data_IF_540585671058
#
_entry.id   IF_540585671058
#
_cell.length_a   1.000
_cell.length_b   1.000
_cell.length_c   1.000
_cell.angle_alpha   90.00
_cell.angle_beta   90.00
_cell.angle_gamma   90.00
#
_symmetry.space_group_name_H-M   'P 1'
#
loop_
_entity.id
_entity.type
_entity.pdbx_description
1 polymer ?
#
# COMPACT_ATOMS: atom_id res chain seq x y z
N UNK A 1 -17.63 -18.79 -6.04
CA UNK A 1 -16.36 -17.95 -5.87
C UNK A 1 -16.51 -18.46 -3.89
N UNK A 2 -15.06 -18.56 -3.71
CA UNK A 2 -14.40 -19.05 -1.95
C UNK A 2 -14.33 -17.52 -1.63
N UNK A 3 -14.09 -17.82 -0.22
CA UNK A 3 -13.83 -17.04 0.83
C UNK A 3 -12.75 -16.42 0.75
N UNK A 4 -11.98 -14.97 0.97
CA UNK A 4 -10.74 -14.65 0.71
C UNK A 4 -9.79 -15.68 2.06
N UNK A 5 -8.97 -15.53 1.34
CA UNK A 5 -7.87 -16.22 1.97
C UNK A 5 -6.80 -15.33 2.36
N UNK A 6 -5.96 -15.77 4.01
CA UNK A 6 -4.73 -14.87 4.61
C UNK A 6 -3.63 -15.02 3.04
N UNK A 7 -3.63 -16.11 2.26
CA UNK A 7 -2.52 -16.29 0.97
C UNK A 7 -2.90 -15.05 0.08
N UNK A 8 -4.20 -15.32 -0.43
CA UNK A 8 -4.51 -14.25 -1.53
C UNK A 8 -4.63 -12.98 -1.27
N UNK A 9 -4.39 -12.18 0.11
CA UNK A 9 -3.87 -11.06 0.84
C UNK A 9 -2.29 -10.62 0.79
N UNK A 10 -1.31 -11.30 1.20
CA UNK A 10 -0.39 -11.46 1.04
C UNK A 10 0.07 -11.53 -0.56
N UNK A 11 -0.44 -12.38 -1.54
CA UNK A 11 0.10 -12.22 -2.83
C UNK A 11 -0.49 -10.79 -3.47
N UNK A 12 -1.43 -10.40 -3.25
CA UNK A 12 -2.13 -8.72 -3.33
C UNK A 12 -1.12 -8.04 -3.09
N UNK A 13 -0.90 -8.19 -1.66
CA UNK A 13 -0.12 -7.44 -1.14
C UNK A 13 1.79 -7.11 -1.81
N UNK A 14 2.09 -7.95 -2.36
CA UNK A 14 3.23 -8.23 -2.77
C UNK A 14 3.08 -7.44 -4.46
N UNK A 15 1.99 -7.83 -4.91
CA UNK A 15 1.82 -7.25 -6.53
C UNK A 15 1.17 -5.48 -5.74
N UNK A 16 1.07 -4.99 -5.01
CA UNK A 16 0.68 -3.49 -4.33
C UNK A 16 1.60 -3.29 -4.34
N UNK A 17 2.68 -3.69 -3.52
CA UNK A 17 3.87 -3.22 -3.02
C UNK A 17 5.03 -2.80 -4.17
N UNK A 18 4.75 -4.12 -5.04
CA UNK A 18 5.62 -3.38 -6.53
C UNK A 18 5.29 -2.57 -7.32
N UNK A 19 3.97 -2.38 -7.43
CA UNK A 19 3.25 -1.43 -7.78
C UNK A 19 3.20 0.07 -7.28
N UNK A 20 3.20 0.38 -5.65
CA UNK A 20 3.61 1.54 -5.15
C UNK A 20 5.33 1.88 -5.11
N UNK A 21 6.08 1.17 -5.27
CA UNK A 21 8.07 0.90 -5.84
C UNK A 21 7.69 1.61 -7.16
N UNK A 22 7.22 0.89 -7.96
CA UNK A 22 7.11 1.59 -9.45
C UNK A 22 6.71 3.51 -9.47
N UNK A 23 5.87 3.39 -8.85
CA UNK A 23 5.08 4.87 -8.80
C UNK A 23 5.87 5.86 -7.96
N UNK A 24 6.66 5.35 -6.59
CA UNK A 24 7.31 6.63 -6.05
C UNK A 24 8.59 6.67 -6.76
N UNK A 25 9.26 5.63 -7.88
CA UNK A 25 10.13 5.81 -8.71
C UNK A 25 9.82 6.96 -9.63
N UNK A 26 8.77 6.93 -10.26
CA UNK A 26 8.14 8.08 -11.43
C UNK A 26 7.98 9.06 -10.79
N UNK A 27 7.49 9.00 -8.99
CA UNK A 27 7.23 10.50 -8.39
C UNK A 27 8.56 11.13 -8.40
N UNK A 28 9.68 10.04 -7.84
CA UNK A 28 11.10 10.89 -7.73
C UNK A 28 11.55 11.46 -8.91
N UNK A 29 11.33 10.76 -10.81
CA UNK A 29 11.63 11.38 -11.48
C UNK A 29 11.35 12.91 -12.04
N UNK A 30 9.79 12.73 -11.61
CA UNK A 30 9.27 14.24 -12.04
C UNK A 30 9.22 14.97 -10.65
N UNK A 31 9.58 14.56 -9.62
CA UNK A 31 9.97 15.84 -8.74
C UNK A 31 10.88 16.88 -8.81
N UNK A 32 10.57 17.93 -8.45
CA UNK A 32 11.04 19.73 -8.96
C UNK A 32 12.24 19.63 -7.60
N UNK A 33 11.92 19.21 -6.70
CA UNK A 33 13.39 19.52 -5.69
C UNK A 33 13.82 18.82 -5.44
N UNK A 34 15.00 18.64 -4.85
CA UNK A 34 15.77 17.42 -4.13
C UNK A 34 15.34 16.86 -2.97
N UNK A 35 14.21 17.60 -2.36
CA UNK A 35 13.89 17.13 -1.00
C UNK A 35 12.71 16.42 -1.48
N UNK A 36 12.12 16.31 -2.61
CA UNK A 36 10.84 15.77 -2.78
C UNK A 36 11.62 14.55 -3.34
N UNK A 37 12.61 14.45 -4.38
CA UNK A 37 12.96 13.64 -4.79
C UNK A 37 13.60 12.15 -4.11
N UNK A 38 13.92 12.95 -3.07
CA UNK A 38 15.05 12.04 -2.05
C UNK A 38 13.74 11.15 -0.83
N UNK A 39 12.90 11.89 -0.89
CA UNK A 39 12.22 11.38 -0.23
C UNK A 39 10.94 10.06 -0.70
N UNK A 40 10.89 10.32 -2.17
CA UNK A 40 9.89 9.28 -3.28
C UNK A 40 11.06 8.43 -3.11
N UNK A 41 12.36 8.45 -3.24
CA UNK A 41 13.55 7.42 -3.50
C UNK A 41 13.52 6.73 -1.98
N UNK A 42 13.21 7.25 -0.55
CA UNK A 42 13.45 6.56 0.43
C UNK A 42 11.97 5.46 0.47
N UNK A 43 10.37 6.54 0.23
CA UNK A 43 9.39 5.71 0.01
C UNK A 43 9.70 4.55 -0.89
N UNK A 44 9.97 4.64 -2.01
CA UNK A 44 9.97 3.36 -3.33
C UNK A 44 11.16 2.65 -2.48
N UNK A 45 12.11 2.13 -1.55
CA UNK A 45 12.75 1.71 -0.99
C UNK A 45 12.34 0.63 0.40
N UNK A 46 11.58 2.03 1.11
CA UNK A 46 10.86 1.39 2.20
C UNK A 46 9.47 -0.16 1.41
N UNK A 47 8.91 0.54 -0.01
CA UNK A 47 8.11 0.00 -0.55
C UNK A 47 9.12 -1.56 -0.57
N UNK A 48 10.08 -1.88 -1.72
CA UNK A 48 10.67 -2.49 -1.93
C UNK A 48 10.92 -3.66 -0.81
N UNK A 49 11.32 -2.85 0.84
CA UNK A 49 11.35 -3.88 1.72
C UNK A 49 10.65 -4.40 2.34
N UNK A 50 9.20 -3.91 1.76
CA UNK A 50 7.93 -4.90 2.19
C UNK A 50 7.43 -5.99 1.49
N UNK A 51 7.72 -5.92 0.15
CA UNK A 51 7.49 -6.36 -0.95
C UNK A 51 8.86 -7.75 -0.72
N UNK A 52 9.88 -7.06 -0.24
CA UNK A 52 10.87 -8.89 -0.09
C UNK A 52 10.33 -9.02 1.34
N UNK A 53 9.41 -8.84 2.35
CA UNK A 53 9.28 -9.41 3.24
C UNK A 53 8.08 -10.36 3.19
N UNK A 54 7.20 -9.44 2.52
CA UNK A 54 5.92 -10.40 2.26
C UNK A 54 6.24 -11.69 1.11
N UNK A 55 6.92 -11.69 0.47
CA UNK A 55 7.62 -12.43 -0.08
C UNK A 55 8.23 -13.97 0.32
N UNK A 56 9.21 -13.68 1.76
CA UNK A 56 9.81 -14.32 2.13
C UNK A 56 9.01 -15.07 3.28
N UNK A 57 7.73 -14.71 3.84
CA UNK A 57 6.62 -15.27 4.51
C UNK A 57 6.40 -16.61 3.98
N UNK A 58 6.59 -17.92 5.15
CA UNK A 58 6.02 -18.58 5.04
C UNK A 58 4.62 -19.23 5.09
N UNK A 59 4.19 -18.85 4.32
CA UNK A 59 2.58 -19.24 3.85
C UNK A 59 2.09 -20.72 4.70
N UNK A 60 2.63 -21.37 4.90
CA UNK A 60 2.63 -23.08 5.14
C UNK A 60 1.85 -23.21 6.57
N UNK A 61 1.90 -22.44 7.37
CA UNK A 61 1.31 -22.40 8.42
C UNK A 61 -0.33 -21.63 8.60
N UNK A 62 0.01 -20.48 7.71
CA UNK A 62 -1.31 -19.43 7.64
C UNK A 62 -2.53 -19.60 6.33
N UNK A 63 -1.69 -20.81 4.97
CA UNK A 63 -2.94 -21.05 4.10
C UNK A 63 -3.64 -21.41 4.20
N UNK A 64 -4.40 -21.79 5.23
CA UNK A 64 -5.92 -22.12 5.83
C UNK A 64 -6.98 -20.90 6.35
N UNK A 65 -5.80 -20.16 6.57
CA UNK A 65 -6.68 -19.12 6.63
C UNK A 65 -7.62 -18.44 6.35
N UNK A 66 -8.93 -18.17 6.30
CA UNK A 66 -9.83 -17.14 5.17
C UNK A 66 -10.54 -16.55 6.37
N UNK A 67 -11.37 -15.41 5.80
CA UNK A 67 -12.04 -14.90 6.76
C UNK A 67 -13.47 -14.76 5.66
N UNK A 68 -14.50 -14.25 6.68
CA UNK A 68 -15.87 -14.65 6.55
C UNK A 68 -16.49 -13.58 6.51
N UNK A 69 -17.96 -13.83 6.36
CA UNK A 69 -18.69 -12.74 6.62
C UNK A 69 -18.57 -11.09 6.20
N UNK A 70 -18.75 -10.25 7.48
CA UNK A 70 -17.93 -8.78 7.11
C UNK A 70 -16.62 -8.50 6.66
N UNK A 71 -16.13 -9.34 7.01
CA UNK A 71 -14.68 -9.12 7.39
C UNK A 71 -14.27 -9.56 5.77
N UNK A 72 -14.49 -10.81 5.56
CA UNK A 72 -14.38 -10.70 3.94
C UNK A 72 -14.88 -10.11 3.19
N UNK A 73 -15.73 -9.37 3.06
CA UNK A 73 -16.80 -8.62 2.25
C UNK A 73 -15.55 -7.34 2.48
N UNK A 74 -15.42 -6.49 3.59
CA UNK A 74 -14.28 -5.40 3.26
C UNK A 74 -12.89 -5.86 3.11
N UNK A 75 -12.24 -6.79 2.95
CA UNK A 75 -11.03 -7.18 2.41
C UNK A 75 -11.17 -7.48 0.71
N UNK A 76 -12.34 -7.94 0.45
CA UNK A 76 -12.24 -8.16 -1.31
C UNK A 76 -12.65 -6.72 -1.83
N UNK A 77 -13.20 -5.82 -0.97
CA UNK A 77 -13.31 -4.42 -1.41
C UNK A 77 -12.04 -3.82 -1.43
N UNK A 78 -11.31 -3.73 -0.73
CA UNK A 78 -10.08 -3.17 -0.46
C UNK A 78 -9.04 -3.69 -1.63
N UNK A 79 -9.14 -4.92 -1.69
CA UNK A 79 -7.97 -5.59 -2.96
C UNK A 79 -8.53 -5.33 -4.36
N UNK A 80 -9.30 -4.44 -4.73
CA UNK A 80 -9.52 -3.85 -6.41
C UNK A 80 -8.36 -3.31 -6.43
N UNK A 81 -7.57 -3.58 -8.10
CA UNK A 81 -6.81 -2.87 -9.04
C UNK A 81 -6.88 -1.46 -8.94
N UNK A 82 -6.19 -0.60 -8.55
CA UNK A 82 -6.28 1.15 -9.17
C UNK A 82 -5.25 1.21 -10.26
N UNK A 83 -5.66 1.01 -11.54
CA UNK A 83 -4.58 1.27 -12.42
C UNK A 83 -3.71 2.26 -12.67
N UNK A 84 -2.31 2.27 -12.36
CA UNK A 84 -1.36 2.94 -12.86
C UNK A 84 -1.34 3.48 -14.62
N UNK A 85 -1.23 4.63 -14.76
CA UNK A 85 -0.78 5.04 -16.07
C UNK A 85 0.31 5.49 -16.28
N UNK A 86 1.16 5.54 -17.11
CA UNK A 86 2.78 6.35 -17.90
C UNK A 86 2.14 7.78 -17.95
N UNK A 87 1.27 8.07 -18.41
CA UNK A 87 1.41 9.48 -18.71
C UNK A 87 0.66 10.64 -17.84
N UNK A 88 0.82 9.85 -16.52
CA UNK A 88 0.00 11.33 -14.93
C UNK A 88 0.74 12.16 -15.34
N UNK A 89 -0.02 13.15 -14.80
CA UNK A 89 0.59 14.57 -14.45
C UNK A 89 1.46 14.04 -12.95
N UNK A 90 2.51 15.01 -12.41
CA UNK A 90 2.82 14.71 -10.90
C UNK A 90 1.74 14.98 -9.98
N UNK A 91 1.15 15.94 -10.34
CA UNK A 91 -0.71 15.70 -9.44
C UNK A 91 -1.38 14.52 -9.64
N UNK A 92 -1.56 14.15 -10.42
CA UNK A 92 -2.30 12.75 -10.74
C UNK A 92 -1.37 11.18 -9.78
N UNK A 93 -0.45 11.82 -10.39
CA UNK A 93 0.60 10.76 -9.39
C UNK A 93 0.16 10.87 -8.23
N UNK A 94 0.42 11.91 -7.20
CA UNK A 94 0.40 12.42 -5.92
C UNK A 94 -1.10 12.23 -5.53
N UNK A 95 -2.08 11.86 -6.00
CA UNK A 95 -3.68 11.71 -6.22
C UNK A 95 -3.78 10.18 -5.78
N UNK A 96 -3.30 9.63 -7.07
CA UNK A 96 -2.85 8.26 -7.03
C UNK A 96 -2.34 7.44 -5.88
N UNK A 97 -1.57 7.71 -5.50
CA UNK A 97 -0.51 7.43 -4.36
C UNK A 97 -0.85 7.37 -3.19
N UNK A 98 -1.76 8.31 -3.09
CA UNK A 98 -3.26 8.86 -1.62
C UNK A 98 -3.93 7.63 -1.57
N UNK A 99 -4.32 7.33 -2.39
CA UNK A 99 -5.31 6.38 -2.93
C UNK A 99 -4.78 5.37 -2.48
N UNK A 100 -3.95 4.94 -3.25
CA UNK A 100 -3.38 3.43 -3.05
C UNK A 100 -2.73 2.93 -1.53
N UNK A 101 -2.26 4.30 -1.17
CA UNK A 101 -1.75 4.23 0.52
C UNK A 101 -3.46 3.94 1.46
N UNK A 102 -4.12 4.48 1.15
CA UNK A 102 -5.57 4.89 1.74
C UNK A 102 -6.15 3.37 1.67
N UNK A 103 -6.12 2.73 0.86
CA UNK A 103 -6.78 0.98 0.11
C UNK A 103 -5.62 0.28 0.94
N UNK A 104 -4.28 0.35 1.26
CA UNK A 104 -3.58 -0.71 1.83
C UNK A 104 -3.44 -0.55 3.44
N UNK A 105 -3.53 0.67 3.60
CA UNK A 105 -3.94 0.83 5.12
C UNK A 105 -5.59 0.45 5.04
N UNK A 106 -6.46 0.49 4.60
CA UNK A 106 -7.84 -0.38 5.07
C UNK A 106 -7.81 -1.80 5.22
N UNK A 107 -6.90 -2.49 3.85
CA UNK A 107 -6.81 -3.87 3.55
C UNK A 107 -6.02 -4.94 5.00
N UNK A 108 -5.03 -3.42 5.38
CA UNK A 108 -4.06 -4.16 6.55
C UNK A 108 -4.67 -4.26 7.52
N UNK A 109 -5.67 -3.09 7.86
CA UNK A 109 -6.04 -2.81 9.47
C UNK A 109 -7.57 -4.26 9.51
N UNK A 110 -8.48 -4.21 8.70
CA UNK A 110 -9.29 -4.92 8.25
C UNK A 110 -8.57 -6.10 8.18
N UNK A 111 -7.71 -6.57 8.03
CA UNK A 111 -6.96 -8.57 7.77
C UNK A 111 -7.12 -8.25 9.19
N UNK A 112 -5.93 -7.18 9.64
CA UNK A 112 -5.54 -6.95 11.28
C UNK A 112 -6.94 -7.55 12.33
N UNK A 113 -7.62 -6.82 12.15
CA UNK A 113 -8.81 -7.38 13.16
C UNK A 113 -9.59 -8.42 12.93
N UNK A 114 -9.68 -9.34 12.07
CA UNK A 114 -10.13 -10.58 11.67
C UNK A 114 -9.18 -11.34 12.19
N UNK A 115 -7.94 -11.31 12.31
CA UNK A 115 -7.00 -12.13 12.24
C UNK A 115 -7.03 -12.56 13.94
N UNK A 116 -6.66 -13.88 14.21
CA UNK A 116 -6.22 -14.25 15.77
C UNK A 116 -4.84 -14.43 16.01
N UNK A 117 -4.30 -14.66 15.16
CA UNK A 117 -2.49 -15.17 15.11
C UNK A 117 -2.03 -13.43 15.83
N UNK A 118 -1.38 -13.21 16.96
CA UNK A 118 -1.10 -12.20 17.67
C UNK A 118 0.55 -11.83 16.68
N UNK A 119 1.16 -12.35 15.95
CA UNK A 119 2.18 -12.05 15.04
C UNK A 119 2.13 -11.52 13.57
N UNK A 120 0.56 -12.20 13.02
CA UNK A 120 0.11 -11.69 11.69
C UNK A 120 -0.45 -10.49 12.13
N UNK A 121 -1.28 -10.49 12.89
CA UNK A 121 -2.12 -8.92 13.47
C UNK A 121 -0.88 -7.85 13.82
N UNK A 122 0.09 -8.38 14.57
CA UNK A 122 1.10 -7.47 14.22
C UNK A 122 1.70 -7.05 13.43
N UNK A 123 2.31 -8.26 12.70
CA UNK A 123 2.81 -7.51 11.03
C UNK A 123 2.10 -6.84 10.35
N UNK A 124 0.79 -6.86 10.23
CA UNK A 124 -0.42 -6.16 9.34
C UNK A 124 -0.65 -4.82 10.16
N UNK A 125 -0.45 -4.65 11.32
CA UNK A 125 -1.21 -3.07 12.19
C UNK A 125 0.73 -2.66 11.76
N UNK A 126 1.39 -2.94 11.65
CA UNK A 126 2.93 -2.17 11.63
C UNK A 126 2.97 -1.53 10.57
N UNK A 127 2.52 -2.57 9.05
CA UNK A 127 2.56 -2.22 7.79
C UNK A 127 1.49 -1.19 7.71
N UNK A 128 0.18 -1.02 8.08
CA UNK A 128 -1.18 -0.40 8.06
C UNK A 128 -0.07 1.00 8.65
N UNK A 129 0.24 1.47 9.44
CA UNK A 129 0.97 2.46 10.39
C UNK A 129 2.36 3.23 9.19
N UNK A 130 3.00 2.09 8.76
CA UNK A 130 3.47 2.83 7.63
C UNK A 130 3.09 3.41 6.47
N UNK A 131 2.05 2.93 5.92
CA UNK A 131 1.35 3.15 4.74
C UNK A 131 0.13 4.56 5.33
N UNK A 132 -0.47 4.66 6.62
CA UNK A 132 -0.91 6.13 6.68
C UNK A 132 -0.31 6.65 6.59
N UNK A 133 1.70 6.82 7.04
CA UNK A 133 2.51 7.87 7.24
C UNK A 133 2.95 8.32 5.95
N UNK A 134 3.29 7.26 4.58
CA UNK A 134 2.97 7.44 3.51
C UNK A 134 2.08 7.87 3.30
N UNK A 135 0.94 8.54 3.16
CA UNK A 135 -0.40 8.95 2.55
C UNK A 135 -0.11 10.36 3.54
N UNK A 136 0.00 10.57 4.95
CA UNK A 136 0.17 11.70 5.48
C UNK A 136 1.28 12.26 4.79
N UNK A 137 2.20 11.86 4.11
CA UNK A 137 3.42 12.72 3.71
C UNK A 137 3.83 13.12 2.33
N UNK A 138 2.41 12.59 1.57
CA UNK A 138 2.03 12.49 -0.24
C UNK A 138 0.90 13.54 0.13
N UNK A 139 0.49 13.49 1.10
CA UNK A 139 -0.70 14.32 1.14
C UNK A 139 -0.08 16.18 1.57
N UNK A 140 0.57 16.12 2.27
CA UNK A 140 1.47 18.03 2.93
C UNK A 140 2.34 18.09 1.21
N UNK A 141 2.53 17.29 0.26
CA UNK A 141 3.33 17.68 -0.93
C UNK A 141 2.35 17.84 -1.59
N UNK A 142 1.11 17.13 -1.66
CA UNK A 142 -0.28 17.67 -2.97
C UNK A 142 -0.56 18.86 -2.04
N UNK A 143 -0.60 19.23 -1.36
CA UNK A 143 -1.46 20.46 -0.89
C UNK A 143 -0.72 21.57 -1.04
N UNK A 144 1.26 21.46 -0.92
CA UNK A 144 2.07 22.02 -1.22
C UNK A 144 1.95 22.70 -2.91
N UNK A 145 1.60 21.69 -3.70
CA UNK A 145 1.69 21.83 -5.18
C UNK A 145 0.89 22.55 -5.48
N UNK A 146 -0.55 22.25 -4.65
CA UNK A 146 -2.00 22.92 -5.52
C UNK A 146 -2.16 24.63 -4.97
N UNK A 147 -1.28 24.69 -3.71
CA UNK A 147 -1.22 25.52 -3.56
C UNK A 147 -0.16 27.03 -3.97
N UNK A 148 1.01 26.37 -4.48
CA UNK A 148 1.59 26.99 -5.13
C UNK A 148 0.75 27.07 -6.70
N UNK A 149 0.23 26.86 -6.93
CA UNK A 149 -0.51 27.04 -8.02
C UNK A 149 -1.51 27.83 -8.30
N UNK A 150 -2.15 28.45 -6.93
CA UNK A 150 -3.06 29.01 -6.92
C UNK A 150 -2.63 30.49 -6.76
#
# INVERSE_FOLDING_TARGET
MGLTTFEEIIKFAVKREDAAYRLYKAAAERAQSIAARKMFEEMAAEEAGHKSSFEKLDLGQTEQYTFTGHADMKIAEYMADIPFREDMSYPEILHYAMKTEESAYRLYTAAAEAIDDPRLKKMLLVLADVEKGHKLRIEAMYDEKVLAEM
#
